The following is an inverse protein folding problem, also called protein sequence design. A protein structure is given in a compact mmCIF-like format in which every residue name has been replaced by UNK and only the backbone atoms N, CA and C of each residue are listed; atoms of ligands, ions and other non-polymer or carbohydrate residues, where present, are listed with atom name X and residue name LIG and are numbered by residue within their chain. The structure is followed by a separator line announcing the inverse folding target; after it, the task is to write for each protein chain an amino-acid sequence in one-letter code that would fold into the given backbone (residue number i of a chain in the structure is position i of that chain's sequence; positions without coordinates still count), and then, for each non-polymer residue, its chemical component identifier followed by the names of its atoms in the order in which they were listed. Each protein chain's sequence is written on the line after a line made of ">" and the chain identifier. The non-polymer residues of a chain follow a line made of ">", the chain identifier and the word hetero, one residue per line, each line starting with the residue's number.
data_IF_454066746227
#
_entry.id   IF_454066746227
#
_cell.length_a   1.000
_cell.length_b   1.000
_cell.length_c   1.000
_cell.angle_alpha   90.00
_cell.angle_beta   90.00
_cell.angle_gamma   90.00
#
_symmetry.space_group_name_H-M   'P 1'
#
loop_
_entity.id
_entity.type
_entity.pdbx_description
1 polymer ?
#
# COMPACT_ATOMS: atom_id res chain seq x y z
N UNK A 1 -32.52 51.20 13.97
CA UNK A 1 -33.17 49.62 13.05
C UNK A 1 -31.96 50.04 12.43
N UNK A 2 -30.76 50.46 11.93
CA UNK A 2 -29.92 50.68 11.41
C UNK A 2 -28.40 49.76 12.00
N UNK A 3 -28.90 49.47 13.48
CA UNK A 3 -27.66 48.75 14.34
C UNK A 3 -27.96 47.30 14.40
N UNK A 4 -29.12 47.08 13.98
CA UNK A 4 -30.02 45.86 14.07
C UNK A 4 -29.87 45.30 12.49
N UNK A 5 -29.79 45.83 11.81
CA UNK A 5 -29.77 45.33 10.08
C UNK A 5 -28.00 44.68 10.13
N UNK A 6 -27.41 45.66 10.27
CA UNK A 6 -26.10 45.57 10.44
C UNK A 6 -25.20 44.43 11.29
N UNK A 7 -26.05 43.95 12.63
CA UNK A 7 -26.09 43.02 12.95
C UNK A 7 -26.68 41.52 12.20
N UNK A 8 -27.90 41.73 12.30
CA UNK A 8 -28.40 40.23 11.19
C UNK A 8 -27.32 40.28 9.91
N UNK A 9 -26.65 41.09 9.27
CA UNK A 9 -26.33 41.26 7.80
C UNK A 9 -24.98 40.30 8.00
N UNK A 10 -24.06 40.70 9.29
CA UNK A 10 -23.15 40.40 9.92
C UNK A 10 -23.52 38.80 10.42
N UNK A 11 -24.33 38.52 11.05
CA UNK A 11 -24.97 37.14 11.57
C UNK A 11 -25.34 36.53 9.79
N UNK A 12 -25.63 37.01 9.28
CA UNK A 12 -26.25 36.38 7.80
C UNK A 12 -24.88 35.91 7.43
N UNK A 13 -23.92 36.60 7.37
CA UNK A 13 -22.31 36.58 6.48
C UNK A 13 -21.78 35.42 7.40
N UNK A 14 -22.05 35.01 8.74
CA UNK A 14 -21.45 34.18 9.25
C UNK A 14 -21.92 32.48 9.02
N UNK A 15 -22.95 32.47 8.92
CA UNK A 15 -23.84 31.50 8.59
C UNK A 15 -23.27 31.12 6.52
N UNK A 16 -22.88 31.35 6.01
CA UNK A 16 -23.06 31.64 4.36
C UNK A 16 -21.07 30.81 4.43
N UNK A 17 -20.18 31.04 5.29
CA UNK A 17 -19.32 30.15 5.32
C UNK A 17 -18.70 28.98 5.67
N UNK A 18 -20.08 28.82 5.96
CA UNK A 18 -19.60 26.61 6.41
C UNK A 18 -20.85 25.81 5.66
N UNK A 19 -20.26 25.84 4.22
CA UNK A 19 -20.53 24.90 3.36
C UNK A 19 -19.67 23.45 3.30
N UNK A 20 -19.72 22.71 4.28
CA UNK A 20 -19.98 21.40 4.47
C UNK A 20 -19.99 20.87 3.08
N UNK A 21 -19.14 20.10 2.64
CA UNK A 21 -19.12 19.38 1.38
C UNK A 21 -18.85 18.12 2.10
N UNK A 22 -19.83 17.02 1.13
CA UNK A 22 -19.02 15.30 1.37
C UNK A 22 -19.53 14.80 0.02
N UNK A 23 -18.72 14.09 -0.50
CA UNK A 23 -18.44 13.65 -1.63
C UNK A 23 -18.02 12.25 -1.89
N UNK A 24 -18.59 11.64 -2.45
CA UNK A 24 -18.59 9.69 -2.22
C UNK A 24 -18.00 9.74 -4.12
N UNK A 25 -16.77 9.20 -3.56
CA UNK A 25 -15.72 8.48 -4.56
C UNK A 25 -15.27 7.52 -5.03
N UNK A 26 -15.02 6.89 -5.66
CA UNK A 26 -14.62 5.53 -5.25
C UNK A 26 -14.06 5.15 -7.03
N UNK A 27 -13.33 3.65 -7.26
CA UNK A 27 -12.80 2.85 -8.32
C UNK A 27 -13.96 1.40 -8.05
N UNK A 28 -14.45 1.20 -9.11
CA UNK A 28 -14.53 -0.09 -9.65
C UNK A 28 -13.78 -0.66 -10.47
N UNK A 29 -12.87 -2.04 -10.18
CA UNK A 29 -11.68 -2.83 -11.29
C UNK A 29 -12.14 -3.81 -11.08
N UNK A 30 -12.42 -4.84 -12.35
CA UNK A 30 -13.00 -6.09 -12.54
C UNK A 30 -12.63 -6.57 -13.49
N UNK A 31 -12.06 -8.32 -13.63
CA UNK A 31 -11.90 -8.25 -14.96
C UNK A 31 -11.72 -10.01 -14.64
N UNK A 32 -11.16 -10.22 -16.05
CA UNK A 32 -10.62 -11.76 -16.03
C UNK A 32 -9.21 -11.65 -15.57
N UNK A 33 -8.94 -13.03 -15.13
CA UNK A 33 -7.36 -13.27 -14.54
C UNK A 33 -7.24 -14.73 -15.05
N UNK A 34 -5.77 -14.83 -15.74
CA UNK A 34 -5.24 -16.28 -15.11
C UNK A 34 -4.05 -15.94 -14.99
N UNK A 35 -3.12 -16.98 -14.75
CA UNK A 35 -1.92 -17.30 -14.49
C UNK A 35 -1.35 -18.36 -14.19
N UNK A 36 0.03 -18.86 -13.65
CA UNK A 36 0.36 -19.54 -13.06
C UNK A 36 1.04 -19.42 -11.94
N UNK A 37 1.36 -20.09 -10.97
CA UNK A 37 2.49 -19.64 -9.61
C UNK A 37 2.59 -21.29 -8.99
N UNK A 38 3.92 -21.52 -9.01
CA UNK A 38 4.46 -22.83 -8.61
C UNK A 38 4.05 -23.90 -9.54
N UNK A 39 4.00 -24.22 -10.67
CA UNK A 39 3.42 -25.38 -11.74
C UNK A 39 1.71 -25.16 -11.56
N UNK A 40 0.77 -24.42 -10.61
CA UNK A 40 -0.15 -25.00 -10.85
C UNK A 40 -1.14 -23.25 -11.63
N UNK A 41 -1.66 -23.78 -12.08
CA UNK A 41 -2.20 -22.50 -13.14
C UNK A 41 -3.83 -22.46 -12.73
N UNK A 42 -4.54 -21.43 -12.42
CA UNK A 42 -5.84 -20.85 -12.08
C UNK A 42 -6.25 -19.43 -13.41
N UNK A 43 -8.12 -19.39 -13.19
CA UNK A 43 -8.09 -18.86 -14.17
C UNK A 43 -9.21 -18.29 -13.25
N UNK A 44 -9.70 -16.56 -13.12
CA UNK A 44 -11.31 -16.74 -12.42
C UNK A 44 -11.67 -15.11 -12.90
N UNK A 45 -12.89 -14.47 -12.49
CA UNK A 45 -12.99 -13.26 -12.82
C UNK A 45 -12.84 -12.74 -11.30
N UNK A 46 -11.87 -11.79 -10.84
CA UNK A 46 -11.62 -11.17 -10.05
C UNK A 46 -11.54 -9.15 -10.54
N UNK A 47 -11.19 -9.24 -9.23
CA UNK A 47 -10.97 -7.37 -9.24
C UNK A 47 -9.57 -7.06 -9.11
N UNK A 48 -9.41 -5.69 -9.04
CA UNK A 48 -8.12 -5.06 -8.79
C UNK A 48 -6.87 -5.54 -9.34
N UNK A 49 -7.24 -5.66 -11.20
CA UNK A 49 -6.54 -6.23 -11.76
C UNK A 49 -5.60 -4.80 -12.35
N UNK A 50 -6.58 -3.90 -12.55
CA UNK A 50 -5.27 -2.62 -12.83
C UNK A 50 -5.52 -1.63 -11.77
N UNK A 51 -6.29 -1.26 -10.65
CA UNK A 51 -6.38 -0.31 -9.34
C UNK A 51 -7.33 -1.33 -8.68
N UNK A 52 -6.97 -0.67 -7.41
CA UNK A 52 -8.29 -1.29 -6.24
C UNK A 52 -9.29 -0.89 -5.97
N UNK A 53 -9.92 -1.44 -5.99
CA UNK A 53 -11.44 -0.85 -5.94
C UNK A 53 -11.67 -0.51 -4.64
N UNK A 54 -12.27 0.97 -4.34
CA UNK A 54 -12.14 1.17 -3.16
C UNK A 54 -13.70 2.48 -3.57
N UNK A 55 -14.57 2.46 -2.36
CA UNK A 55 -15.53 3.72 -1.75
C UNK A 55 -15.33 4.44 -0.79
N UNK A 56 -15.10 5.00 -1.28
CA UNK A 56 -14.61 6.92 -0.11
C UNK A 56 -15.91 7.84 0.12
N UNK A 57 -15.74 8.28 1.20
CA UNK A 57 -16.66 9.40 1.58
C UNK A 57 -15.67 10.44 2.04
N UNK A 58 -15.71 11.17 1.59
CA UNK A 58 -14.91 12.71 1.65
C UNK A 58 -15.59 14.13 1.95
N UNK A 59 -15.21 14.12 3.44
CA UNK A 59 -15.58 15.62 4.31
C UNK A 59 -15.00 16.59 4.24
N UNK A 60 -15.20 17.69 3.55
CA UNK A 60 -14.31 18.89 3.89
C UNK A 60 -15.12 20.13 4.85
N UNK A 61 -14.90 20.48 5.77
CA UNK A 61 -15.83 22.09 6.17
C UNK A 61 -14.60 23.04 6.47
N UNK A 62 -15.14 24.68 5.64
CA UNK A 62 -14.46 25.28 6.31
C UNK A 62 -14.51 26.04 7.56
N UNK A 63 -13.89 25.90 8.44
CA UNK A 63 -13.92 26.55 9.83
C UNK A 63 -13.90 27.97 9.50
N UNK A 64 -13.18 28.83 8.70
CA UNK A 64 -13.33 29.93 8.58
C UNK A 64 -11.62 30.19 8.84
N UNK A 65 -11.43 31.73 8.80
CA UNK A 65 -9.91 31.85 9.14
C UNK A 65 -8.70 31.25 7.78
N UNK A 66 -9.14 30.60 7.21
CA UNK A 66 -8.21 29.21 6.36
C UNK A 66 -8.25 28.12 7.14
N UNK A 67 -8.69 27.65 8.12
CA UNK A 67 -9.26 26.29 8.81
C UNK A 67 -9.88 25.98 7.78
N UNK A 68 -9.76 24.51 7.71
CA UNK A 68 -10.35 23.43 7.58
C UNK A 68 -10.40 22.08 8.19
N UNK A 69 -11.72 21.56 9.08
CA UNK A 69 -11.92 20.21 9.37
C UNK A 69 -12.22 19.23 7.65
N UNK A 70 -11.36 18.40 8.14
CA UNK A 70 -11.70 17.20 6.90
C UNK A 70 -11.48 15.58 7.39
N UNK A 71 -12.37 14.84 6.64
CA UNK A 71 -12.33 13.49 6.87
C UNK A 71 -12.54 12.80 5.34
N UNK A 72 -12.05 11.63 6.03
CA UNK A 72 -12.44 10.21 4.87
C UNK A 72 -12.86 9.11 6.17
N UNK A 73 -13.91 8.35 5.33
CA UNK A 73 -14.30 7.14 5.81
C UNK A 73 -13.95 6.31 3.89
N UNK A 74 -13.26 5.26 3.70
CA UNK A 74 -13.48 4.51 3.20
C UNK A 74 -13.09 2.79 3.47
N UNK A 75 -13.40 1.66 2.62
CA UNK A 75 -13.26 0.41 2.01
C UNK A 75 -12.98 0.34 1.01
N UNK A 76 -12.67 -1.09 0.89
CA UNK A 76 -11.68 -1.88 -0.23
C UNK A 76 -13.71 -3.21 -0.31
N UNK A 77 -14.82 -2.55 -1.38
CA UNK A 77 -15.59 -3.17 -1.19
C UNK A 77 -15.20 -4.42 -2.29
N UNK A 78 -15.56 -6.15 -1.81
CA UNK A 78 -15.57 -7.06 -2.40
C UNK A 78 -16.25 -7.18 -4.16
N UNK A 79 -16.00 -6.93 -5.09
CA UNK A 79 -17.26 -6.75 -6.07
C UNK A 79 -17.32 -7.93 -7.15
N UNK A 80 -16.30 -8.78 -6.89
CA UNK A 80 -16.47 -10.32 -7.48
C UNK A 80 -16.55 -10.77 -6.00
N UNK A 81 -17.44 -11.89 -5.80
CA UNK A 81 -17.79 -12.50 -4.74
C UNK A 81 -16.58 -13.43 -4.10
N UNK A 82 -15.89 -13.27 -5.08
CA UNK A 82 -14.35 -14.36 -4.63
C UNK A 82 -13.56 -12.73 -3.67
N UNK A 83 -13.15 -13.61 -2.62
CA UNK A 83 -12.24 -12.96 -2.29
C UNK A 83 -10.98 -11.98 -2.61
N UNK A 84 -10.95 -11.42 -4.46
CA UNK A 84 -10.04 -10.96 -4.84
C UNK A 84 -9.03 -11.31 -5.15
N UNK A 85 -7.95 -12.89 -5.12
CA UNK A 85 -7.24 -13.33 -5.50
C UNK A 85 -7.19 -14.51 -5.70
N UNK A 86 -7.58 -15.46 -6.06
CA UNK A 86 -7.22 -16.86 -6.44
C UNK A 86 -6.09 -16.81 -6.51
N UNK A 87 -5.11 -16.16 -6.90
CA UNK A 87 -3.40 -16.00 -7.12
C UNK A 87 -2.95 -16.05 -5.96
N UNK A 88 -3.32 -15.30 -4.72
CA UNK A 88 -2.83 -14.60 -3.49
C UNK A 88 -3.00 -14.70 -2.51
N UNK A 89 -4.18 -15.97 -2.42
CA UNK A 89 -4.88 -16.49 -1.32
C UNK A 89 -4.57 -18.18 -1.46
N UNK A 90 -3.43 -18.88 -0.60
CA UNK A 90 -3.91 -20.23 -0.11
C UNK A 90 -4.78 -20.33 0.47
N UNK A 91 -6.00 -20.09 0.21
CA UNK A 91 -6.89 -19.80 1.51
C UNK A 91 -7.28 -21.97 1.38
N UNK A 92 -6.58 -22.36 2.34
CA UNK A 92 -6.67 -23.51 2.82
C UNK A 92 -8.05 -23.59 3.81
N UNK A 93 -9.01 -24.46 2.91
CA UNK A 93 -10.33 -24.79 3.55
C UNK A 93 -10.07 -25.63 4.38
N UNK A 94 -9.96 -25.08 5.84
CA UNK A 94 -10.26 -26.08 7.18
C UNK A 94 -11.26 -27.19 7.15
N UNK A 95 -11.49 -28.56 7.32
CA UNK A 95 -12.73 -28.99 7.21
C UNK A 95 -13.82 -28.86 8.45
N UNK A 96 -13.85 -27.33 8.49
CA UNK A 96 -14.70 -26.89 9.33
C UNK A 96 -15.45 -25.82 8.87
N UNK A 97 -15.24 -25.44 7.86
CA UNK A 97 -16.09 -23.83 7.22
C UNK A 97 -15.66 -23.08 8.00
N UNK A 98 -14.44 -22.74 8.81
CA UNK A 98 -14.16 -21.23 8.91
C UNK A 98 -13.14 -21.15 8.30
N UNK A 99 -12.86 -20.16 7.83
CA UNK A 99 -11.64 -19.70 7.02
C UNK A 99 -10.76 -19.14 7.68
N UNK A 100 -9.90 -20.33 7.77
CA UNK A 100 -8.81 -20.32 8.83
C UNK A 100 -7.55 -19.36 7.64
N UNK A 101 -7.59 -18.09 7.35
CA UNK A 101 -6.51 -17.03 7.33
C UNK A 101 -5.06 -17.82 7.74
N UNK A 102 -4.70 -18.81 6.75
CA UNK A 102 -3.41 -19.42 7.89
C UNK A 102 -2.22 -18.14 7.32
N UNK A 103 -2.09 -17.17 7.72
CA UNK A 103 -1.34 -16.36 8.22
C UNK A 103 -0.77 -16.11 9.32
N UNK A 104 -0.21 -16.73 9.93
CA UNK A 104 1.12 -16.66 10.90
C UNK A 104 1.84 -15.51 10.63
N UNK A 105 2.51 -15.15 9.56
CA UNK A 105 3.79 -14.37 10.01
C UNK A 105 3.55 -13.08 8.76
N UNK A 106 2.80 -13.13 8.33
CA UNK A 106 2.87 -11.47 6.97
C UNK A 106 1.94 -10.10 8.11
N UNK A 107 1.34 -10.53 9.19
CA UNK A 107 0.63 -9.23 9.83
C UNK A 107 1.59 -8.94 11.15
N UNK A 108 2.43 -9.35 11.48
CA UNK A 108 3.51 -8.83 12.57
C UNK A 108 4.01 -7.88 12.32
N UNK A 109 4.13 -7.33 11.20
CA UNK A 109 5.22 -6.00 11.01
C UNK A 109 3.75 -4.90 10.78
N UNK A 110 3.03 -4.57 11.66
CA UNK A 110 1.97 -3.48 11.89
C UNK A 110 1.06 -3.06 10.66
N UNK A 111 0.68 -4.07 9.51
CA UNK A 111 -0.13 -3.76 8.91
C UNK A 111 -1.46 -3.93 9.61
N UNK A 112 -2.40 -3.33 8.58
CA UNK A 112 -3.68 -3.49 9.23
C UNK A 112 -4.13 -4.75 9.07
N UNK A 113 -4.57 -5.79 9.24
CA UNK A 113 -5.64 -6.97 9.03
C UNK A 113 -6.62 -6.49 8.02
N UNK A 114 -6.72 -6.60 6.76
CA UNK A 114 -8.42 -6.61 6.34
C UNK A 114 -9.35 -7.00 7.70
N UNK A 115 -9.43 -5.85 8.37
CA UNK A 115 -10.58 -6.10 8.87
C UNK A 115 -11.82 -6.61 8.41
N UNK A 116 -12.11 -8.06 8.86
CA UNK A 116 -13.30 -8.68 7.93
C UNK A 116 -15.20 -7.48 8.31
N UNK A 117 -14.53 -6.39 8.40
CA UNK A 117 -15.52 -5.15 9.06
C UNK A 117 -15.93 -4.14 7.06
N UNK A 118 -16.93 -3.99 7.27
CA UNK A 118 -17.06 -2.69 6.09
C UNK A 118 -16.46 -1.84 5.84
N UNK A 119 -15.61 -1.13 6.58
CA UNK A 119 -14.77 0.11 7.12
C UNK A 119 -13.80 -0.39 7.73
N UNK A 120 -12.72 0.10 6.69
CA UNK A 120 -11.06 -0.36 7.69
C UNK A 120 -9.89 -0.32 6.52
N UNK A 121 -10.00 -1.17 5.42
CA UNK A 121 -9.03 -1.47 4.53
C UNK A 121 -9.00 -0.39 3.81
N UNK A 122 -9.29 0.75 3.72
CA UNK A 122 -8.82 2.23 2.94
C UNK A 122 -8.07 2.98 3.97
N UNK A 123 -8.05 4.55 3.49
CA UNK A 123 -7.66 5.10 4.64
C UNK A 123 -8.33 5.61 5.08
N UNK A 124 -8.57 5.85 6.54
CA UNK A 124 -10.18 6.44 7.49
C UNK A 124 -9.36 7.36 8.35
N UNK A 125 -9.57 8.51 8.47
CA UNK A 125 -8.87 9.56 9.29
C UNK A 125 -9.87 10.65 9.61
N UNK A 126 -9.92 11.85 10.39
CA UNK A 126 -10.10 12.81 11.01
C UNK A 126 -9.15 14.00 10.89
N UNK A 127 -9.03 14.71 10.72
CA UNK A 127 -8.12 16.08 10.84
C UNK A 127 -8.05 17.90 10.47
N UNK A 128 -7.42 18.62 10.74
CA UNK A 128 -7.31 19.55 10.40
C UNK A 128 -6.35 20.46 9.54
N UNK A 129 -6.76 21.35 8.33
CA UNK A 129 -5.57 21.61 7.51
C UNK A 129 -5.77 23.14 7.85
N UNK A 130 -4.42 23.33 7.69
CA UNK A 130 -4.61 25.25 7.83
C UNK A 130 -3.20 26.15 7.34
N UNK A 131 -2.65 27.21 7.42
CA UNK A 131 -1.55 28.02 6.82
C UNK A 131 -0.50 27.12 7.36
N UNK A 132 -0.24 26.63 8.50
CA UNK A 132 0.18 25.59 9.36
C UNK A 132 0.63 24.29 8.81
N UNK A 133 0.33 23.80 7.70
CA UNK A 133 -0.02 22.36 7.11
C UNK A 133 -1.35 21.26 7.65
N UNK A 134 -0.83 20.19 7.43
CA UNK A 134 -2.21 19.51 8.17
C UNK A 134 -2.15 18.41 9.46
N UNK A 135 -2.70 18.19 10.15
CA UNK A 135 -2.62 17.02 11.14
C UNK A 135 -4.01 16.40 10.88
N UNK A 136 -3.45 15.02 10.71
CA UNK A 136 -4.93 13.90 10.65
C UNK A 136 -4.39 12.52 12.13
N UNK A 137 -5.58 11.90 11.91
CA UNK A 137 -5.68 10.88 13.22
C UNK A 137 -6.01 10.37 12.38
N UNK A 138 -5.78 8.74 12.66
CA UNK A 138 -6.88 7.42 11.89
C UNK A 138 -5.77 6.51 11.33
N UNK A 139 -6.23 6.08 10.67
CA UNK A 139 -5.44 4.83 9.98
C UNK A 139 -5.01 5.29 8.41
N UNK A 140 -3.81 6.09 8.28
CA UNK A 140 -3.30 6.96 7.52
C UNK A 140 -2.60 6.16 6.70
N UNK A 141 -2.29 6.43 4.91
CA UNK A 141 -1.48 5.83 4.22
C UNK A 141 0.22 6.39 4.35
N UNK A 142 0.89 5.68 4.25
CA UNK A 142 2.42 5.85 4.55
C UNK A 142 3.27 6.98 3.08
N UNK A 143 4.10 7.81 3.51
CA UNK A 143 4.70 8.29 2.42
C UNK A 143 5.54 7.33 1.73
N UNK A 144 6.03 5.99 2.23
CA UNK A 144 7.03 5.15 1.44
C UNK A 144 5.32 4.43 0.09
N UNK A 145 4.35 4.32 0.80
CA UNK A 145 3.47 4.07 -0.42
C UNK A 145 3.44 5.07 -1.47
N UNK A 146 3.22 6.56 -1.04
CA UNK A 146 3.30 7.67 -1.94
C UNK A 146 4.69 7.29 -3.34
N UNK A 147 5.89 6.97 -2.81
CA UNK A 147 7.21 6.53 -3.05
C UNK A 147 7.09 5.53 -4.08
N UNK A 148 6.34 4.68 -3.68
CA UNK A 148 6.14 3.34 -4.37
C UNK A 148 5.15 3.61 -5.78
N UNK A 149 4.01 4.22 -5.59
CA UNK A 149 3.19 5.34 -6.42
C UNK A 149 4.22 5.70 -7.58
N UNK A 150 4.76 7.15 -7.26
CA UNK A 150 5.84 7.22 -8.02
C UNK A 150 6.67 6.71 -8.57
N UNK A 151 7.03 5.35 -8.60
CA UNK A 151 7.99 4.85 -8.89
C UNK A 151 7.39 3.47 -9.85
N UNK A 152 6.03 3.41 -9.46
CA UNK A 152 5.58 2.50 -10.32
C UNK A 152 4.17 3.01 -11.58
N UNK A 153 3.97 4.36 -11.08
CA UNK A 153 3.15 4.67 -12.26
C UNK A 153 1.95 4.27 -12.14
N UNK A 154 1.38 4.29 -13.27
CA UNK A 154 -0.13 3.74 -13.67
C UNK A 154 -0.44 2.64 -13.51
N UNK A 155 0.75 1.39 -13.46
CA UNK A 155 0.64 0.11 -12.61
C UNK A 155 0.00 0.09 -11.14
N UNK A 156 0.71 1.39 -10.41
CA UNK A 156 0.07 1.44 -8.91
C UNK A 156 0.49 0.53 -8.10
N UNK A 157 -0.45 -0.28 -7.32
CA UNK A 157 -0.40 -1.53 -6.50
C UNK A 157 -0.64 -2.54 -6.75
N UNK A 158 -1.13 -2.80 -8.43
CA UNK A 158 -1.45 -3.66 -9.18
C UNK A 158 -0.69 -4.96 -9.76
N UNK A 159 -1.42 -5.62 -10.92
CA UNK A 159 -0.63 -6.37 -11.36
C UNK A 159 0.82 -5.74 -12.80
N UNK A 160 1.60 -6.48 -12.46
CA UNK A 160 2.73 -6.05 -12.86
C UNK A 160 3.92 -4.34 -12.14
N UNK A 161 3.22 -4.23 -10.96
CA UNK A 161 3.99 -3.19 -10.32
C UNK A 161 4.92 -4.40 -9.40
N UNK A 162 5.04 -5.14 -8.69
CA UNK A 162 5.62 -5.61 -8.11
C UNK A 162 5.66 -5.46 -6.50
N UNK A 163 4.30 -4.86 -6.76
CA UNK A 163 3.61 -4.59 -5.07
C UNK A 163 3.13 -5.68 -4.43
N UNK A 164 3.19 -6.13 -3.34
CA UNK A 164 3.18 -7.15 -1.97
C UNK A 164 4.29 -8.63 -2.54
N UNK A 165 4.76 -8.44 -3.58
CA UNK A 165 5.48 -9.78 -4.23
C UNK A 165 6.69 -9.67 -4.35
N UNK A 166 7.61 -8.97 -3.24
CA UNK A 166 8.99 -9.16 -2.73
C UNK A 166 9.59 -7.74 -3.75
N UNK A 167 9.16 -6.75 -4.40
CA UNK A 167 9.88 -5.63 -4.43
C UNK A 167 9.60 -4.65 -3.62
N UNK A 168 8.51 -4.14 -2.81
CA UNK A 168 7.96 -3.47 -1.90
C UNK A 168 7.72 -3.95 -0.45
N UNK A 169 7.40 -3.87 0.81
CA UNK A 169 7.33 -4.93 1.62
C UNK A 169 6.35 -3.88 1.63
N UNK A 170 4.77 -4.58 2.04
CA UNK A 170 3.24 -4.23 2.44
C UNK A 170 3.42 -2.85 3.81
N UNK A 171 4.20 -1.51 3.04
CA UNK A 171 4.24 -1.06 4.41
C UNK A 171 3.09 0.64 4.10
N UNK A 172 1.90 0.38 3.46
CA UNK A 172 0.74 1.16 2.72
C UNK A 172 0.37 2.43 3.76
N UNK A 173 0.27 1.35 5.23
CA UNK A 173 -0.88 2.11 6.04
C UNK A 173 -0.97 2.23 7.43
N UNK A 174 -0.48 2.69 8.42
CA UNK A 174 -0.79 2.50 9.83
C UNK A 174 -2.14 2.38 10.42
N UNK A 175 -2.65 1.90 11.51
CA UNK A 175 -3.58 1.64 12.20
C UNK A 175 -2.95 2.64 13.78
N UNK A 176 -3.97 3.80 14.60
CA UNK A 176 -3.81 4.11 15.68
C UNK A 176 -2.59 5.28 15.39
N UNK A 177 -3.05 5.90 14.20
CA UNK A 177 -1.40 6.99 13.88
C UNK A 177 -2.07 8.12 13.51
N UNK A 178 -1.20 9.42 13.67
CA UNK A 178 -1.11 10.50 13.35
C UNK A 178 -0.46 11.07 12.59
N UNK A 179 -0.71 11.97 11.35
CA UNK A 179 0.17 12.20 10.50
C UNK A 179 0.08 13.47 10.97
N UNK A 180 1.41 15.13 10.89
CA UNK A 180 1.42 16.02 9.87
C UNK A 180 2.07 16.41 9.02
N UNK A 181 1.64 17.32 8.23
CA UNK A 181 2.40 17.23 6.54
C UNK A 181 2.22 19.14 7.03
N UNK A 182 3.50 19.02 6.47
CA UNK A 182 3.44 20.76 6.31
C UNK A 182 2.90 21.27 5.51
N UNK A 183 2.95 22.87 5.15
CA UNK A 183 2.33 23.07 3.54
C UNK A 183 3.25 22.73 2.70
N UNK A 184 2.76 23.06 1.26
CA UNK A 184 3.86 22.73 -0.01
C UNK A 184 4.21 24.21 -0.31
N UNK A 185 6.08 24.29 -0.06
CA UNK A 185 6.55 25.58 -0.53
C UNK A 185 7.24 24.75 -1.70
N UNK A 186 7.22 25.91 -2.90
CA UNK A 186 8.29 25.80 -4.03
C UNK A 186 8.04 24.08 -4.49
N UNK A 187 6.91 23.47 -4.41
CA UNK A 187 6.75 21.82 -4.50
C UNK A 187 7.51 20.91 -3.57
N UNK A 188 7.83 21.37 -2.38
CA UNK A 188 8.38 20.83 -1.25
C UNK A 188 7.50 20.67 -0.18
N UNK A 189 7.28 19.46 0.43
CA UNK A 189 6.50 19.03 1.65
C UNK A 189 7.38 18.27 2.22
N UNK A 190 7.18 18.34 3.61
CA UNK A 190 7.49 16.61 4.22
C UNK A 190 6.52 16.23 5.38
N UNK A 191 6.34 15.29 5.80
CA UNK A 191 5.25 14.49 6.52
C UNK A 191 5.96 13.82 7.49
N UNK A 192 5.38 13.64 8.26
CA UNK A 192 5.73 12.93 9.93
C UNK A 192 4.42 12.03 10.47
N UNK A 193 4.63 10.73 10.44
CA UNK A 193 3.83 10.23 10.71
C UNK A 193 4.54 9.17 11.77
N UNK A 194 3.40 8.78 13.13
CA UNK A 194 3.69 7.86 14.12
C UNK A 194 2.03 7.50 14.51
N UNK A 195 2.64 5.84 14.40
CA UNK A 195 1.89 4.86 14.76
C UNK A 195 2.11 4.67 16.49
N UNK A 196 1.13 4.60 17.41
CA UNK A 196 1.29 4.08 18.56
C UNK A 196 0.88 2.68 18.66
N UNK A 197 1.80 1.51 18.91
CA UNK A 197 1.42 0.50 19.24
C UNK A 197 0.61 0.12 20.25
N UNK A 198 -0.24 -0.82 20.18
CA UNK A 198 -1.35 -1.17 20.91
C UNK A 198 -0.76 -2.55 21.77
N UNK A 199 -1.43 -2.04 23.14
CA UNK A 199 -1.03 -2.57 24.19
C UNK A 199 -2.00 -4.32 24.47
N UNK A 200 -2.92 -4.10 23.24
CA UNK A 200 -3.61 -5.44 23.20
C UNK A 200 -3.07 -6.86 23.04
N UNK A 201 -2.66 -7.27 24.08
CA UNK A 201 -2.17 -8.57 24.07
C UNK A 201 -2.87 -9.63 22.75
N UNK A 202 -1.90 -10.16 21.82
CA UNK A 202 -3.30 -11.28 20.84
C UNK A 202 -1.80 -12.36 21.56
N UNK A 203 -2.46 -12.94 21.88
CA UNK A 203 -2.20 -14.77 22.21
C UNK A 203 -2.43 -15.53 21.36
N UNK A 204 -1.07 -15.73 20.38
CA UNK A 204 -1.96 -17.01 19.69
C UNK A 204 -1.95 -18.48 20.44
N UNK A 205 -3.00 -19.10 19.82
CA UNK A 205 -3.79 -20.00 20.71
C UNK A 205 -2.69 -21.06 21.06
N UNK A 206 -2.03 -21.20 20.75
CA UNK A 206 -0.88 -22.29 20.76
C UNK A 206 0.66 -22.13 21.57
N UNK A 207 0.86 -21.03 21.74
CA UNK A 207 1.87 -20.46 22.37
C UNK A 207 2.22 -19.23 23.21
N UNK A 208 2.93 -19.24 24.28
CA UNK A 208 3.18 -18.57 25.18
C UNK A 208 3.56 -16.94 24.70
N UNK A 209 3.72 -16.37 23.29
CA UNK A 209 4.40 -15.63 23.32
C UNK A 209 3.10 -14.55 22.58
N UNK A 210 3.22 -13.38 23.56
CA UNK A 210 2.06 -12.44 23.16
C UNK A 210 2.87 -11.21 21.97
N UNK A 211 2.68 -11.35 20.97
CA UNK A 211 2.92 -9.84 20.37
C UNK A 211 2.18 -8.73 20.39
N UNK A 212 3.24 -7.91 20.55
CA UNK A 212 2.35 -6.42 21.04
C UNK A 212 2.63 -5.99 19.20
N UNK A 213 1.50 -4.87 18.88
CA UNK A 213 1.84 -4.14 17.58
C UNK A 213 3.29 -3.12 17.69
N UNK A 214 3.49 -3.42 16.94
CA UNK A 214 4.92 -2.09 16.77
C UNK A 214 4.05 -0.47 16.99
N UNK A 215 5.82 0.18 17.81
CA UNK A 215 5.12 1.62 17.46
C UNK A 215 5.99 1.35 15.95
N UNK A 216 5.72 2.47 15.84
CA UNK A 216 5.92 2.97 13.68
C UNK A 216 6.42 4.62 13.93
N UNK A 217 7.38 5.43 13.29
CA UNK A 217 7.80 6.28 13.14
C UNK A 217 8.10 6.36 11.89
N UNK A 218 7.56 7.39 10.88
CA UNK A 218 7.61 7.92 9.51
C UNK A 218 8.07 9.24 9.25
N UNK A 219 9.33 9.52 8.77
CA UNK A 219 9.64 11.03 7.89
C UNK A 219 9.63 10.55 6.59
N UNK A 220 8.93 11.59 5.86
CA UNK A 220 8.43 11.86 4.34
C UNK A 220 9.17 12.76 3.73
N UNK A 221 9.57 13.02 2.74
CA UNK A 221 9.50 14.07 1.73
C UNK A 221 8.92 13.84 0.95
N UNK A 222 8.64 15.33 0.38
CA UNK A 222 8.17 15.30 -1.63
C UNK A 222 8.32 16.46 -1.93
N UNK A 223 8.88 16.20 -3.36
CA UNK A 223 8.88 17.42 -4.27
C UNK A 223 8.34 16.94 -5.51
N UNK A 224 7.66 18.15 -5.84
CA UNK A 224 6.70 18.13 -6.85
C UNK A 224 6.67 19.18 -7.59
N UNK A 225 7.80 19.46 -8.55
CA UNK A 225 7.06 20.73 -9.37
C UNK A 225 7.39 20.56 -11.08
N UNK A 226 6.29 21.20 -11.37
CA UNK A 226 6.62 20.90 -13.13
C UNK A 226 6.70 19.62 -13.01
N UNK A 227 7.04 18.74 -14.47
CA UNK A 227 7.60 17.37 -14.71
C UNK A 227 8.13 16.45 -13.82
N UNK A 228 8.92 17.51 -12.25
CA UNK A 228 9.64 16.01 -11.67
C UNK A 228 9.11 15.77 -10.49
N UNK A 229 8.63 14.88 -9.96
CA UNK A 229 8.46 14.04 -8.68
C UNK A 229 9.27 13.30 -8.24
N UNK A 230 9.73 13.85 -6.99
CA UNK A 230 10.52 13.18 -6.12
C UNK A 230 10.03 12.74 -4.94
N UNK A 231 10.34 11.55 -4.31
CA UNK A 231 9.56 11.45 -2.66
C UNK A 231 10.94 10.16 -2.03
N UNK A 232 10.60 10.73 -0.92
CA UNK A 232 11.35 9.67 -0.26
C UNK A 232 10.71 8.91 1.69
N UNK A 233 10.86 8.19 1.55
CA UNK A 233 10.45 8.05 3.49
C UNK A 233 11.32 6.96 4.12
N UNK A 234 11.48 7.27 5.54
CA UNK A 234 12.12 6.82 5.88
C UNK A 234 11.60 6.12 7.55
N UNK A 235 11.09 4.67 7.47
CA UNK A 235 10.36 4.58 8.66
C UNK A 235 11.00 3.38 9.66
N UNK A 236 11.03 3.85 11.13
CA UNK A 236 11.10 2.82 12.23
C UNK A 236 10.36 1.86 12.70
N UNK A 237 10.08 0.99 12.96
CA UNK A 237 9.61 -0.05 13.33
C UNK A 237 9.92 -0.39 14.99
N UNK A 238 9.49 -0.04 15.92
CA UNK A 238 10.25 -1.14 16.59
C UNK A 238 8.68 -1.96 17.58
N UNK A 239 9.22 -3.31 17.51
CA UNK A 239 7.91 -4.19 17.81
C UNK A 239 8.94 -5.08 19.28
N UNK A 240 8.15 -4.78 20.10
CA UNK A 240 8.59 -5.58 21.57
C UNK A 240 8.00 -7.19 21.38
N UNK A 241 8.83 -8.68 21.25
CA UNK A 241 8.73 -9.83 21.78
C UNK A 241 8.62 -10.06 23.28
N UNK A 242 7.48 -10.84 24.04
CA UNK A 242 6.65 -10.78 25.27
C UNK A 242 8.11 -10.72 26.24
N UNK A 243 7.59 -10.30 27.55
CA UNK A 243 8.54 -9.98 28.63
C UNK A 243 8.74 -10.93 29.23
N UNK A 244 8.60 -12.09 29.47
CA UNK A 244 8.99 -13.33 29.87
C UNK A 244 9.54 -14.20 29.20
N UNK A 245 10.76 -13.82 28.32
CA UNK A 245 11.78 -13.89 27.87
C UNK A 245 12.84 -13.09 27.35
N UNK A 246 13.92 -13.24 27.67
CA UNK A 246 14.51 -12.22 27.01
C UNK A 246 15.38 -11.80 25.67
N UNK A 247 14.14 -11.64 24.91
CA UNK A 247 14.10 -11.58 23.56
C UNK A 247 14.14 -10.28 23.11
N UNK A 248 15.10 -9.68 22.36
CA UNK A 248 15.16 -8.64 21.77
C UNK A 248 14.64 -8.08 21.21
N UNK A 249 14.23 -6.51 21.74
CA UNK A 249 13.60 -5.60 20.88
C UNK A 249 13.95 -5.29 19.26
N UNK A 250 13.02 -5.72 18.66
CA UNK A 250 13.35 -6.09 17.00
C UNK A 250 13.17 -4.79 16.47
N UNK A 251 14.03 -3.97 15.81
CA UNK A 251 14.44 -2.77 15.48
C UNK A 251 13.98 -2.76 13.93
N UNK A 252 13.26 -2.94 12.83
CA UNK A 252 13.01 -2.33 11.66
C UNK A 252 13.13 -1.30 10.63
N UNK A 253 14.63 -0.99 9.91
CA UNK A 253 14.27 0.16 9.16
C UNK A 253 14.66 0.14 7.85
N UNK A 254 13.60 0.92 7.18
CA UNK A 254 13.13 0.63 6.12
C UNK A 254 12.90 2.39 5.26
N UNK A 255 14.00 2.20 4.04
CA UNK A 255 13.88 3.74 2.97
C UNK A 255 13.88 3.33 2.16
N UNK A 256 13.04 4.27 1.80
CA UNK A 256 12.42 4.05 0.01
C UNK A 256 12.28 5.33 -0.54
N UNK A 257 12.69 5.57 -1.41
CA UNK A 257 13.06 6.72 -2.55
C UNK A 257 12.52 6.23 -4.03
N UNK A 258 12.20 6.99 -4.53
CA UNK A 258 11.64 7.64 -5.80
C UNK A 258 12.05 8.57 -6.76
N UNK A 259 11.96 8.66 -7.76
CA UNK A 259 11.96 9.82 -8.94
C UNK A 259 11.18 9.59 -10.46
N UNK A 260 9.88 10.61 -10.75
CA UNK A 260 9.88 10.11 -11.83
C UNK A 260 10.08 11.64 -12.72
N UNK A 261 10.09 11.64 -13.65
CA UNK A 261 9.57 12.86 -14.90
C UNK A 261 9.48 12.29 -16.27
N UNK A 262 8.35 13.85 -16.07
CA UNK A 262 7.35 13.29 -17.46
C UNK A 262 7.91 14.06 -18.63
N UNK A 263 8.47 13.45 -19.68
CA UNK A 263 9.18 14.23 -21.09
C UNK A 263 7.87 15.18 -21.70
N UNK A 264 6.41 14.70 -21.61
CA UNK A 264 5.72 15.24 -22.38
C UNK A 264 5.06 14.31 -23.11
N UNK A 265 6.36 13.19 -24.07
CA UNK A 265 6.41 12.01 -24.77
C UNK A 265 5.71 10.81 -23.78
N UNK A 266 6.64 10.90 -22.92
CA UNK A 266 6.47 9.25 -22.19
C UNK A 266 6.98 10.08 -20.57
N UNK A 267 6.72 9.34 -19.23
CA UNK A 267 6.67 9.49 -18.27
C UNK A 267 7.68 8.16 -18.19
N UNK A 268 8.93 8.53 -17.28
CA UNK A 268 9.55 7.91 -16.91
C UNK A 268 9.92 7.85 -15.36
N UNK A 269 9.55 7.15 -15.12
CA UNK A 269 10.13 6.84 -13.16
C UNK A 269 11.25 5.60 -12.81
N UNK A 270 11.93 5.96 -11.20
CA UNK A 270 12.82 5.01 -10.63
C UNK A 270 12.41 4.79 -9.17
N UNK A 271 12.68 3.80 -8.56
CA UNK A 271 12.31 3.87 -7.12
C UNK A 271 13.25 2.86 -6.78
N UNK A 272 13.69 2.83 -5.22
CA UNK A 272 14.36 2.08 -4.37
C UNK A 272 14.17 1.34 -3.19
N UNK A 273 14.05 0.43 -2.48
CA UNK A 273 14.13 0.42 -0.64
C UNK A 273 14.77 -0.63 -0.38
N UNK A 274 15.49 0.38 0.43
CA UNK A 274 16.31 -0.69 1.40
C UNK A 274 15.66 -1.04 3.21
N UNK A 275 15.70 -2.22 3.23
CA UNK A 275 14.58 -2.80 4.79
C UNK A 275 15.92 -3.49 5.34
N UNK A 276 16.04 -3.41 6.42
CA UNK A 276 17.27 -3.73 7.77
C UNK A 276 16.38 -3.89 8.83
N UNK A 277 16.54 -5.20 9.84
CA UNK A 277 16.49 -5.24 11.10
C UNK A 277 17.36 -5.71 11.69
N UNK A 278 17.66 -5.59 13.74
CA UNK A 278 18.75 -6.02 14.37
C UNK A 278 18.52 -7.37 14.81
N UNK A 279 17.80 -8.46 14.35
CA UNK A 279 17.46 -9.63 14.54
C UNK A 279 18.72 -10.17 15.02
N UNK A 280 19.27 -10.40 16.31
CA UNK A 280 20.48 -11.03 16.55
C UNK A 280 20.71 -12.33 15.96
N UNK A 281 20.66 -13.09 15.81
CA UNK A 281 20.98 -14.13 14.62
C UNK A 281 20.89 -14.39 13.20
N UNK A 282 20.06 -13.82 12.85
CA UNK A 282 20.05 -13.67 11.45
C UNK A 282 19.31 -11.78 10.80
N UNK A 283 19.94 -10.87 10.80
CA UNK A 283 19.41 -9.73 10.45
C UNK A 283 19.15 -9.47 8.91
N UNK A 284 17.83 -9.03 8.91
CA UNK A 284 17.43 -9.12 7.63
C UNK A 284 17.81 -8.04 6.84
N UNK A 285 18.02 -7.81 5.32
CA UNK A 285 18.80 -7.15 4.56
C UNK A 285 18.38 -7.20 3.16
N UNK A 286 17.51 -6.71 2.82
CA UNK A 286 16.95 -6.75 1.53
C UNK A 286 17.24 -5.49 0.60
N UNK A 287 17.27 -5.43 -0.32
CA UNK A 287 17.18 -4.15 -1.76
C UNK A 287 16.55 -4.44 -2.66
N UNK A 288 15.59 -3.21 -2.86
CA UNK A 288 14.84 -3.45 -4.26
C UNK A 288 15.15 -2.51 -5.16
N UNK A 289 14.67 -2.59 -6.40
CA UNK A 289 14.99 -1.46 -7.04
C UNK A 289 13.70 -2.00 -8.20
N UNK A 290 12.94 -0.74 -9.09
CA UNK A 290 12.07 -0.35 -10.43
C UNK A 290 12.33 0.39 -10.83
N UNK A 291 12.13 0.54 -11.95
CA UNK A 291 12.05 1.24 -13.26
C UNK A 291 10.64 1.07 -14.09
N UNK A 292 9.94 2.40 -14.26
CA UNK A 292 8.72 1.92 -15.08
C UNK A 292 8.47 3.39 -15.94
N UNK A 293 7.87 2.69 -17.17
CA UNK A 293 7.58 3.87 -18.04
C UNK A 293 6.08 3.53 -18.77
N UNK A 294 5.79 4.98 -18.71
CA UNK A 294 4.13 5.07 -19.55
C UNK A 294 4.52 5.92 -20.68
N UNK A 295 3.73 5.31 -21.69
CA UNK A 295 3.90 6.26 -22.90
C UNK A 295 2.16 6.31 -23.26
N UNK A 296 1.79 7.79 -23.68
CA UNK A 296 0.20 7.99 -23.76
C UNK A 296 0.21 8.01 -25.66
N UNK A 297 -0.65 7.42 -26.22
CA UNK A 297 -0.81 7.18 -27.56
C UNK A 297 -1.63 7.01 -28.20
N UNK A 298 -1.87 8.25 -28.41
CA UNK A 298 -3.46 8.51 -29.24
C UNK A 298 -4.76 8.39 -27.50
N UNK A 299 -5.48 7.33 -27.40
CA UNK A 299 -6.20 7.20 -25.98
C UNK A 299 -5.63 5.63 -25.48
N UNK A 300 -4.73 5.43 -25.54
CA UNK A 300 -3.66 4.61 -25.08
C UNK A 300 -2.62 4.59 -23.93
N UNK A 301 -2.37 4.38 -22.65
CA UNK A 301 -1.05 4.56 -21.87
C UNK A 301 -0.40 3.14 -22.33
N UNK A 302 0.60 2.90 -22.66
CA UNK A 302 1.55 1.76 -22.95
C UNK A 302 2.26 2.11 -21.63
N UNK A 303 2.37 0.84 -21.19
CA UNK A 303 3.37 0.91 -19.79
C UNK A 303 4.28 -0.58 -19.42
N UNK A 304 5.61 0.02 -19.36
CA UNK A 304 6.29 -1.20 -18.99
C UNK A 304 6.98 -0.73 -17.62
N UNK A 305 7.35 -2.20 -16.88
CA UNK A 305 8.00 -2.03 -15.25
C UNK A 305 8.90 -3.21 -15.29
N UNK A 306 9.94 -2.83 -14.28
CA UNK A 306 11.11 -3.83 -13.98
C UNK A 306 11.18 -3.68 -13.39
N UNK A 307 11.51 -4.63 -12.23
CA UNK A 307 12.84 -4.30 -10.75
C UNK A 307 13.16 -5.69 -10.60
N UNK A 308 13.85 -5.31 -9.27
CA UNK A 308 14.02 -6.33 -8.55
C UNK A 308 14.55 -6.44 -7.09
N UNK A 309 14.52 -7.73 -6.07
CA UNK A 309 14.56 -7.96 -4.92
C UNK A 309 15.67 -8.61 -4.71
N UNK A 310 16.65 -8.14 -4.21
CA UNK A 310 17.82 -8.92 -3.61
C UNK A 310 18.05 -9.12 -1.75
N UNK A 311 18.16 -10.85 -1.60
CA UNK A 311 18.32 -10.97 -0.08
C UNK A 311 19.61 -10.71 0.50
N UNK A 312 20.21 -9.93 0.84
CA UNK A 312 21.57 -10.06 1.27
C UNK A 312 21.94 -10.60 2.47
N UNK A 313 20.97 -10.95 3.31
CA UNK A 313 21.29 -11.90 4.65
C UNK A 313 20.30 -12.21 5.30
N UNK A 314 20.12 -12.94 6.39
CA UNK A 314 19.03 -13.46 6.79
C UNK A 314 18.56 -14.96 7.06
N UNK A 315 17.87 -15.74 7.65
CA UNK A 315 17.36 -16.71 7.90
C UNK A 315 16.60 -17.02 6.52
N UNK A 316 16.66 -16.68 5.61
CA UNK A 316 15.87 -16.73 3.82
C UNK A 316 17.30 -17.04 3.41
N UNK A 317 18.50 -16.09 3.70
CA UNK A 317 19.65 -16.06 2.65
C UNK A 317 20.52 -17.53 3.36
N UNK A 318 20.10 -18.34 4.55
CA UNK A 318 20.89 -19.01 4.96
C UNK A 318 20.54 -20.39 4.46
N UNK A 319 18.47 -20.41 3.85
CA UNK A 319 17.86 -21.49 3.40
C UNK A 319 18.18 -21.39 1.97
N UNK A 320 18.05 -20.48 1.39
CA UNK A 320 18.30 -20.18 -0.65
C UNK A 320 19.57 -19.65 -0.45
N UNK A 321 20.77 -19.21 -0.36
CA UNK A 321 21.88 -18.80 -0.93
C UNK A 321 22.06 -17.47 -0.45
N UNK A 322 23.22 -16.94 -0.18
CA UNK A 322 23.56 -15.73 -0.18
C UNK A 322 23.22 -14.66 -1.51
N UNK A 323 22.41 -13.74 -1.64
CA UNK A 323 22.41 -13.01 -2.78
C UNK A 323 21.47 -13.37 -3.74
N UNK A 324 20.12 -14.51 -2.84
CA UNK A 324 19.27 -14.93 -4.08
C UNK A 324 18.66 -13.29 -3.76
N UNK A 325 18.06 -14.06 -5.60
CA UNK A 325 17.43 -12.30 -6.25
C UNK A 325 16.11 -12.78 -6.97
N UNK A 326 15.39 -11.96 -6.76
CA UNK A 326 13.68 -12.07 -7.50
C UNK A 326 14.01 -11.28 -8.24
N UNK A 327 13.28 -10.88 -9.62
CA UNK A 327 12.86 -10.28 -10.78
C UNK A 327 11.79 -9.97 -11.20
N UNK A 328 10.58 -9.20 -11.92
CA UNK A 328 9.38 -9.04 -11.78
C UNK A 328 9.62 -7.93 -13.28
N UNK A 329 9.00 -8.49 -14.09
CA UNK A 329 8.46 -7.40 -15.77
C UNK A 329 7.38 -7.59 -15.57
N UNK A 330 6.69 -6.34 -15.66
CA UNK A 330 5.40 -5.72 -15.82
C UNK A 330 5.12 -5.01 -17.45
N UNK A 331 4.31 -5.53 -18.26
CA UNK A 331 3.47 -5.00 -19.48
C UNK A 331 2.14 -4.51 -18.95
N UNK A 332 2.00 -3.84 -19.78
CA UNK A 332 0.18 -2.93 -19.66
C UNK A 332 -0.22 -1.96 -20.32
N UNK A 333 -1.72 -2.16 -20.67
CA UNK A 333 -1.91 -1.40 -21.34
C UNK A 333 -3.39 -1.04 -20.93
N UNK A 334 -3.73 0.58 -21.34
CA UNK A 334 -5.28 0.88 -20.59
C UNK A 334 -5.67 1.77 -21.73
N UNK A 335 -6.85 1.58 -22.41
CA UNK A 335 -7.24 1.86 -23.56
C UNK A 335 -8.75 3.25 -22.78
N UNK A 336 -8.17 4.18 -22.81
CA UNK A 336 -9.10 5.11 -22.15
C UNK A 336 -10.67 5.33 -23.26
N UNK A 337 -11.55 4.89 -22.14
CA UNK A 337 -12.89 5.29 -22.56
C UNK A 337 -13.36 6.85 -22.87
N UNK A 338 -13.03 7.57 -20.84
CA UNK A 338 -13.08 8.43 -21.08
C UNK A 338 -12.21 9.22 -20.03
N UNK A 339 -12.54 10.33 -19.37
CA UNK A 339 -11.26 10.32 -17.88
C UNK A 339 -11.41 9.66 -16.78
N UNK A 340 -12.41 9.18 -16.97
CA UNK A 340 -12.59 8.08 -15.45
C UNK A 340 -12.77 6.65 -15.67
N UNK A 341 -12.85 6.20 -17.18
CA UNK A 341 -13.32 4.78 -17.53
C UNK A 341 -12.10 4.61 -18.38
N UNK A 342 -11.46 3.26 -18.58
CA UNK A 342 -10.62 2.74 -19.27
C UNK A 342 -10.83 0.45 -19.35
N UNK A 343 -10.67 0.46 -20.19
CA UNK A 343 -10.40 -0.99 -20.78
C UNK A 343 -8.39 -1.38 -20.10
N UNK A 344 -8.05 -2.64 -20.05
CA UNK A 344 -7.04 -2.97 -19.32
C UNK A 344 -6.98 -4.24 -20.40
N UNK A 345 -4.95 -4.44 -20.35
CA UNK A 345 -4.41 -5.98 -20.64
C UNK A 345 -3.23 -5.38 -19.57
N UNK A 346 -2.94 -6.50 -18.79
CA UNK A 346 -1.83 -6.19 -17.41
C UNK A 346 -1.15 -8.06 -17.88
N UNK A 347 0.24 -8.18 -18.05
CA UNK A 347 0.76 -8.76 -17.54
C UNK A 347 2.27 -8.51 -16.47
N UNK A 348 2.25 -9.99 -16.05
CA UNK A 348 3.27 -10.01 -14.90
C UNK A 348 3.98 -10.99 -15.37
N UNK A 349 5.20 -11.18 -15.04
CA UNK A 349 6.08 -12.17 -14.78
C UNK A 349 7.47 -11.88 -13.97
N UNK A 350 7.07 -12.86 -13.20
CA UNK A 350 8.25 -12.84 -11.90
C UNK A 350 8.99 -14.09 -11.87
N UNK A 351 10.51 -13.89 -11.76
CA UNK A 351 10.96 -15.02 -11.36
C UNK A 351 11.47 -15.11 -10.13
N UNK A 352 10.94 -15.86 -9.17
CA UNK A 352 11.61 -16.25 -7.90
C UNK A 352 12.78 -17.16 -7.75
N UNK A 353 13.86 -15.73 -7.74
CA UNK A 353 15.09 -16.23 -7.40
C UNK A 353 15.52 -16.57 -5.63
N UNK A 354 14.49 -16.18 -5.26
CA UNK A 354 14.73 -16.88 -3.84
C UNK A 354 12.79 -17.13 -3.17
N UNK A 355 12.66 -17.19 -1.60
CA UNK A 355 11.39 -17.54 -1.71
C UNK A 355 10.34 -16.31 -1.18
N UNK A 356 8.79 -16.74 -1.80
CA UNK A 356 8.04 -15.78 -1.74
C UNK A 356 7.47 -16.04 -0.39
N UNK A 357 7.95 -14.77 0.75
CA UNK A 357 7.40 -14.72 1.92
C UNK A 357 6.00 -14.67 2.22
N UNK A 358 4.98 -14.77 0.81
CA UNK A 358 3.88 -15.00 1.50
C UNK A 358 3.22 -15.89 1.04
N UNK A 359 4.03 -17.08 0.79
CA UNK A 359 3.64 -18.73 0.36
C UNK A 359 4.59 -19.52 1.63
N UNK A 360 5.27 -19.23 2.40
CA UNK A 360 6.16 -19.85 3.73
C UNK A 360 5.53 -20.77 4.51
N UNK A 361 4.14 -20.28 4.46
CA UNK A 361 3.37 -21.02 5.44
C UNK A 361 2.19 -21.94 4.39
N UNK A 362 2.78 -22.32 3.87
CA UNK A 362 1.39 -23.20 2.78
C UNK A 362 1.85 -25.06 3.82
N UNK A 363 1.39 -24.93 4.76
CA UNK A 363 1.17 -26.19 5.29
C UNK A 363 2.03 -26.31 6.89
N UNK A 364 2.06 -25.59 7.65
CA UNK A 364 2.95 -25.48 9.31
C UNK A 364 4.05 -26.74 9.30
N UNK A 365 4.30 -27.25 8.27
CA UNK A 365 5.50 -28.53 7.85
C UNK A 365 6.86 -27.26 6.77
N UNK A 366 7.72 -27.49 7.70
CA UNK A 366 8.81 -27.41 7.69
C UNK A 366 9.12 -28.00 6.08
N UNK A 367 8.16 -27.80 4.99
CA UNK A 367 8.01 -28.94 3.81
C UNK A 367 9.68 -28.25 2.71
N UNK A 368 10.47 -28.56 2.48
CA UNK A 368 11.41 -28.82 1.48
C UNK A 368 10.40 -28.69 0.52
N UNK A 369 10.10 -27.20 0.21
CA UNK A 369 9.93 -27.24 -1.48
C UNK A 369 10.61 -26.92 -2.62
N UNK A 370 10.89 -28.45 -3.04
CA UNK A 370 11.79 -28.72 -4.34
C UNK A 370 10.85 -28.53 -5.81
N UNK A 371 10.17 -27.66 -5.68
CA UNK A 371 9.57 -27.73 -6.92
C UNK A 371 9.98 -26.67 -7.46
N UNK A 372 10.98 -27.03 -8.77
CA UNK A 372 11.88 -27.27 -10.13
C UNK A 372 11.41 -25.46 -10.37
N UNK A 373 10.32 -25.20 -10.45
CA UNK A 373 9.54 -23.61 -11.02
C UNK A 373 9.09 -22.78 -9.88
N UNK A 374 10.33 -21.68 -9.86
CA UNK A 374 10.25 -20.60 -9.45
C UNK A 374 10.11 -19.71 -10.14
N UNK A 375 8.31 -19.33 -11.14
CA UNK A 375 8.11 -18.33 -11.53
C UNK A 375 6.57 -18.22 -11.04
N UNK A 376 6.23 -16.97 -11.20
CA UNK A 376 5.17 -16.82 -11.31
C UNK A 376 4.32 -15.77 -12.91
N UNK A 377 3.58 -15.93 -13.63
CA UNK A 377 2.73 -15.22 -14.40
C UNK A 377 1.48 -14.98 -14.54
N UNK A 378 0.76 -13.50 -14.41
CA UNK A 378 -0.54 -13.21 -14.50
C UNK A 378 -0.47 -12.53 -15.70
N UNK A 379 -1.94 -12.41 -16.41
CA UNK A 379 -2.17 -11.66 -17.15
C UNK A 379 -4.04 -11.50 -16.73
N UNK A 380 -4.02 -10.09 -17.04
CA UNK A 380 -5.55 -9.90 -16.44
C UNK A 380 -6.06 -9.04 -17.53
N UNK A 381 -7.41 -8.34 -17.96
CA UNK A 381 -7.82 -8.12 -18.66
C UNK A 381 -9.15 -7.40 -17.78
N UNK A 382 -9.59 -6.11 -18.00
CA UNK A 382 -11.67 -5.87 -17.67
C UNK A 382 -11.35 -4.73 -17.53
N UNK A 383 -12.23 -4.36 -16.62
CA UNK A 383 -12.63 -2.47 -16.69
C UNK A 383 -12.64 -1.92 -15.33
N UNK A 384 -11.60 -0.22 -15.92
CA UNK A 384 -11.70 0.25 -14.41
C UNK A 384 -12.64 1.25 -14.56
N UNK A 385 -13.42 1.80 -13.41
CA UNK A 385 -13.69 3.27 -13.38
C UNK A 385 -14.19 3.77 -12.46
N UNK A 386 -13.60 5.22 -12.21
CA UNK A 386 -13.66 5.67 -11.26
C UNK A 386 -14.49 6.53 -10.84
N UNK A 387 -15.54 7.25 -9.88
CA UNK A 387 -16.62 7.96 -9.86
C UNK A 387 -16.83 8.94 -8.59
#
# INVERSE_FOLDING_TARGET
>A
MKKTLVAFAALASVSAFAQSTVTITGVADAGYQTGSEFGQSAKAVTQNGSRTSALKFVGVEDLGGGLKAKFQIGTDPSITANNGNNFNSATTTGTNGTNVVANGTAQTRGQSSAQSGLVGAEQNYVGVEGPFGEVQFGTINTNTLNAFNNASQKFGTAIGSGYKKNIYGDYTRYENSWLYSTPTVNGLSARYQSAVGNSSQYALASSSVVLRRPTITEFGANYDQGPLSVKAAMITSKATMNETAATANIVTKIQTASVAYDFGVAKVSAGMQNITDNTATTPLNTKTSNMAVVVPVGAFNLMANTGTYNYNAGSLAATLGAGAKSTITGIGAHYNLSKNSYLYLMNESQSLGGYDMSTAVINGAAGSNTTSSRSRKLTATGISHAF
#
